data_IF_502083116597
#
_entry.id   IF_502083116597
#
_cell.length_a   1.000
_cell.length_b   1.000
_cell.length_c   1.000
_cell.angle_alpha   90.00
_cell.angle_beta   90.00
_cell.angle_gamma   90.00
#
_symmetry.space_group_name_H-M   'P 1'
#
loop_
_entity.id
_entity.type
_entity.pdbx_description
1 polymer ?
#
# COMPACT_ATOMS: atom_id res chain seq x y z
N UNK A 1 -0.13 1.58 22.14
CA UNK A 1 -0.09 1.56 20.82
C UNK A 1 0.28 2.75 19.72
N UNK A 2 1.35 2.65 19.36
CA UNK A 2 1.53 4.22 17.99
C UNK A 2 0.31 4.61 17.37
N UNK A 3 0.24 5.46 16.74
CA UNK A 3 -0.54 5.85 15.76
C UNK A 3 -0.50 4.94 14.18
N UNK A 4 1.04 5.05 13.94
CA UNK A 4 1.91 3.66 12.73
C UNK A 4 0.92 2.44 13.33
N UNK A 5 1.03 2.04 14.09
CA UNK A 5 0.17 0.47 14.66
C UNK A 5 -0.79 0.54 14.31
N UNK A 6 -1.77 1.33 14.72
CA UNK A 6 -3.35 1.14 14.72
C UNK A 6 -3.74 1.40 12.85
N UNK A 7 -2.93 1.95 12.49
CA UNK A 7 -2.94 2.24 10.38
C UNK A 7 -2.36 1.25 10.21
N UNK A 8 -1.87 0.17 10.41
CA UNK A 8 -1.11 -0.67 10.08
C UNK A 8 -2.38 -1.65 10.56
N UNK A 9 -2.62 -1.93 11.44
CA UNK A 9 -3.72 -2.67 12.03
C UNK A 9 -4.93 -2.59 10.95
N UNK A 10 -5.55 -1.47 10.75
CA UNK A 10 -6.72 -1.11 9.57
C UNK A 10 -6.48 -1.34 8.68
N UNK A 11 -5.18 -1.12 7.54
CA UNK A 11 -5.20 -1.75 6.38
C UNK A 11 -5.33 -3.13 6.74
N UNK A 12 -4.96 -3.79 7.85
CA UNK A 12 -4.95 -5.74 7.64
C UNK A 12 -6.17 -5.85 7.53
N UNK A 13 -7.26 -5.13 8.37
CA UNK A 13 -8.69 -5.61 8.63
C UNK A 13 -9.01 -5.24 7.17
N UNK A 14 -9.22 -4.02 6.71
CA UNK A 14 -9.60 -3.85 5.47
C UNK A 14 -9.39 -4.74 4.34
N UNK A 15 -8.30 -5.23 4.53
CA UNK A 15 -7.77 -6.43 2.96
C UNK A 15 -8.13 -7.53 3.63
N UNK A 16 -8.38 -8.27 4.39
CA UNK A 16 -9.30 -9.11 5.18
C UNK A 16 -10.46 -8.81 4.78
N UNK A 17 -11.31 -7.67 4.76
CA UNK A 17 -12.78 -7.61 4.38
C UNK A 17 -12.97 -7.75 3.44
N UNK A 18 -11.92 -7.79 2.11
CA UNK A 18 -12.22 -7.18 0.87
C UNK A 18 -12.36 -6.14 0.20
N UNK A 19 -11.59 -4.99 1.35
CA UNK A 19 -12.06 -3.57 0.71
C UNK A 19 -11.02 -3.37 0.36
N UNK A 20 -10.21 -3.98 -0.69
CA UNK A 20 -8.89 -3.04 -1.45
C UNK A 20 -9.09 -2.28 -1.89
N UNK A 21 -9.84 -1.26 -2.24
CA UNK A 21 -9.70 0.09 -2.99
C UNK A 21 -9.87 0.90 -1.77
N UNK A 22 -10.14 0.94 -0.42
CA UNK A 22 -9.96 1.50 0.50
C UNK A 22 -8.71 0.98 1.49
N UNK A 23 -8.37 -0.13 1.20
CA UNK A 23 -7.18 -0.57 1.70
C UNK A 23 -5.33 0.19 1.18
N UNK A 24 -5.54 0.33 -0.30
CA UNK A 24 -4.70 1.13 -0.89
C UNK A 24 -5.39 2.79 -0.72
N UNK A 25 -6.20 3.40 -0.74
CA UNK A 25 -6.13 4.67 -0.48
C UNK A 25 -5.72 5.08 0.97
N UNK A 26 -5.83 4.24 1.96
CA UNK A 26 -4.97 3.90 3.01
C UNK A 26 -3.91 4.39 3.00
N UNK A 27 -2.89 3.38 2.51
CA UNK A 27 -1.99 3.40 2.23
C UNK A 27 -1.59 4.44 1.61
N UNK A 28 -1.69 4.74 0.32
CA UNK A 28 -0.83 6.03 0.24
C UNK A 28 -0.84 7.32 1.26
N UNK A 29 -2.38 7.44 1.85
CA UNK A 29 -1.87 8.57 3.46
C UNK A 29 -0.68 7.88 4.69
N UNK A 30 -0.69 6.48 4.47
CA UNK A 30 0.22 5.81 4.97
C UNK A 30 1.21 6.13 4.95
N UNK A 31 1.79 5.99 3.65
CA UNK A 31 3.25 6.31 3.14
C UNK A 31 3.98 7.73 2.98
N UNK A 32 2.73 8.34 2.62
CA UNK A 32 2.83 10.20 2.83
C UNK A 32 2.94 10.13 4.23
N UNK A 33 2.92 9.69 5.09
CA UNK A 33 3.27 10.15 6.57
C UNK A 33 4.45 9.41 7.31
N UNK A 34 4.57 8.04 7.03
CA UNK A 34 5.55 7.44 7.92
C UNK A 34 6.19 6.66 6.71
N UNK A 35 6.15 6.47 5.51
CA UNK A 35 6.88 6.33 4.63
C UNK A 35 6.83 4.94 4.10
N UNK A 36 7.32 4.25 2.81
CA UNK A 36 7.07 3.00 2.68
C UNK A 36 7.31 1.88 3.68
N UNK A 37 6.23 0.89 3.77
CA UNK A 37 6.50 -0.09 4.34
C UNK A 37 5.95 -1.21 3.59
N UNK A 38 6.78 -2.24 3.21
CA UNK A 38 7.04 -3.13 2.45
C UNK A 38 6.05 -4.36 2.56
N UNK A 39 5.97 -4.45 4.58
CA UNK A 39 5.02 -5.29 4.95
C UNK A 39 3.64 -4.98 4.25
N UNK A 40 3.11 -4.46 4.27
CA UNK A 40 1.82 -3.29 3.85
C UNK A 40 1.75 -3.79 2.38
N UNK A 41 2.87 -3.21 1.22
CA UNK A 41 2.72 -3.25 0.41
C UNK A 41 2.64 -4.83 0.04
N UNK A 42 3.56 -5.75 0.43
CA UNK A 42 3.33 -6.97 0.40
C UNK A 42 1.84 -7.90 0.65
N UNK A 43 1.02 -7.27 1.64
CA UNK A 43 -0.28 -7.47 1.93
C UNK A 43 -1.26 -7.38 1.15
N UNK A 44 -1.48 -5.68 0.43
CA UNK A 44 -1.75 -5.19 -0.23
C UNK A 44 -1.44 -5.95 -1.95
N UNK A 45 -0.91 -6.39 -2.27
CA UNK A 45 -0.41 -7.34 -3.14
C UNK A 45 -1.36 -8.24 -3.16
N UNK A 46 -0.88 -8.94 -2.11
CA UNK A 46 -1.62 -9.98 -2.04
C UNK A 46 -3.39 -10.35 -2.14
N UNK A 47 -4.06 -9.08 -1.40
CA UNK A 47 -5.38 -8.92 -1.62
C UNK A 47 -5.37 -8.61 -2.53
N UNK A 48 -5.56 -7.91 -3.32
CA UNK A 48 -5.06 -7.79 -5.20
C UNK A 48 -5.29 -8.75 -5.92
N UNK A 49 -4.43 -9.91 -5.80
CA UNK A 49 -4.33 -10.83 -6.53
C UNK A 49 -5.38 -11.94 -6.16
N UNK A 50 -5.94 -11.87 -4.60
CA UNK A 50 -6.89 -13.25 -4.31
C UNK A 50 -8.26 -12.57 -4.62
N UNK A 51 -8.16 -11.01 -4.85
CA UNK A 51 -9.86 -10.47 -5.03
C UNK A 51 -10.11 -10.68 -6.51
N UNK A 52 -9.08 -11.01 -7.40
CA UNK A 52 -9.22 -11.00 -8.49
C UNK A 52 -9.84 -9.68 -9.06
N UNK A 53 -9.14 -8.69 -8.37
CA UNK A 53 -10.08 -7.32 -8.65
C UNK A 53 -9.01 -6.69 -10.03
N UNK A 54 -10.00 -5.78 -10.95
CA UNK A 54 -9.54 -6.09 -12.06
C UNK A 54 -9.18 -4.37 -12.61
N UNK A 55 -8.24 -4.24 -13.60
CA UNK A 55 -8.36 -3.14 -13.87
C UNK A 55 -7.52 -2.22 -13.07
N UNK A 56 -8.98 -1.05 -12.61
CA UNK A 56 -8.36 0.33 -11.91
C UNK A 56 -7.21 -0.36 -10.72
N UNK A 57 -8.52 -1.41 -9.58
CA UNK A 57 -7.58 -1.45 -8.83
C UNK A 57 -6.09 -2.07 -8.41
N UNK A 58 -5.59 -3.35 -9.70
CA UNK A 58 -4.51 -3.40 -10.19
C UNK A 58 -3.64 -1.80 -10.62
N UNK A 59 -4.27 -0.91 -11.68
CA UNK A 59 -3.53 0.12 -11.55
C UNK A 59 -3.45 0.85 -10.35
N UNK A 60 -3.53 1.06 -9.68
CA UNK A 60 -4.03 2.30 -7.86
C UNK A 60 -2.90 1.23 -7.37
N UNK A 61 -2.87 -0.07 -7.13
CA UNK A 61 -1.58 -0.25 -6.68
C UNK A 61 -0.21 -0.08 -7.47
N UNK A 62 -0.30 -0.51 -8.74
CA UNK A 62 1.21 -0.20 -9.27
C UNK A 62 1.65 1.16 -8.93
N UNK A 63 0.44 2.39 -9.23
CA UNK A 63 0.63 3.51 -8.94
C UNK A 63 1.29 3.95 -7.41
N UNK A 64 0.71 3.19 -6.46
CA UNK A 64 1.00 3.35 -5.14
C UNK A 64 2.67 2.69 -4.72
N UNK A 65 2.90 1.56 -5.44
CA UNK A 65 4.61 1.23 -5.72
C UNK A 65 5.04 1.85 -5.97
N UNK A 66 5.08 2.84 -7.57
CA UNK A 66 5.45 3.25 -8.70
C UNK A 66 5.79 5.10 -7.65
N UNK A 67 5.25 5.33 -6.96
CA UNK A 67 5.15 6.49 -6.32
C UNK A 67 6.25 6.42 -4.57
N UNK A 68 6.52 5.17 -4.37
CA UNK A 68 7.36 5.43 -3.27
C UNK A 68 8.94 4.19 -3.25
N UNK A 69 8.35 4.04 -4.91
CA UNK A 69 10.05 3.26 -5.88
C UNK A 69 11.35 3.78 -6.20
N UNK A 70 10.62 5.35 -5.82
CA UNK A 70 11.53 6.80 -6.27
C UNK A 70 12.90 6.32 -5.61
N UNK A 71 13.39 5.62 -5.17
CA UNK A 71 15.17 5.67 -4.74
C UNK A 71 15.73 6.73 -5.59
N UNK A 72 16.71 7.53 -4.43
CA UNK A 72 16.98 8.85 -5.40
C UNK A 72 17.96 7.78 -6.77
N UNK A 73 17.82 8.12 -7.73
CA UNK A 73 18.56 7.73 -8.87
C UNK A 73 19.84 9.60 -8.32
N UNK A 74 20.77 9.53 -8.35
CA UNK A 74 21.68 10.51 -8.37
C UNK A 74 22.62 10.57 -7.17
N UNK A 75 23.45 10.06 -7.01
CA UNK A 75 24.56 10.78 -6.12
C UNK A 75 26.14 9.34 -6.40
N UNK A 76 26.08 9.28 -7.39
CA UNK A 76 27.55 8.47 -8.07
C UNK A 76 28.03 10.08 -9.14
N UNK A 77 28.44 10.84 -8.44
CA UNK A 77 30.00 11.43 -9.39
C UNK A 77 30.95 12.26 -8.33
#
# INVERSE_FOLDING_TARGET
MSRRQRQSDALRDLCIAGEVTRAIDLAFEHFARYGRDDGIVALLGRSVESARAVGQVRQRFADLCASHDSLPSEMTR
#
